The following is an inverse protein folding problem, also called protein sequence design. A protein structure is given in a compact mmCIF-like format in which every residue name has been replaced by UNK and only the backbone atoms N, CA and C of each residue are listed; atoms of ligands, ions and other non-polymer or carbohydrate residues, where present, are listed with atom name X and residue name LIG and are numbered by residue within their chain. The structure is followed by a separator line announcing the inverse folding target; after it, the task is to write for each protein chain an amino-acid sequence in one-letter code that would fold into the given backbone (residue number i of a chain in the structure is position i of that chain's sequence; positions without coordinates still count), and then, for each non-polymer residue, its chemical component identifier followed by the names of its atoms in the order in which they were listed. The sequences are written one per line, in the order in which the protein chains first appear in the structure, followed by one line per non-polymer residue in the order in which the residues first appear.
data_IF_213760510360
#
_entry.id   IF_213760510360
#
_cell.length_a   1.000
_cell.length_b   1.000
_cell.length_c   1.000
_cell.angle_alpha   90.00
_cell.angle_beta   90.00
_cell.angle_gamma   90.00
#
_symmetry.space_group_name_H-M   'P 1'
#
loop_
_entity.id
_entity.type
_entity.pdbx_description
1 polymer ?
#
# COMPACT_ATOMS: atom_id res chain seq x y z
N UNK A 1 1.29 -10.94 -17.04
CA UNK A 1 1.52 -12.71 -17.35
C UNK A 1 2.51 -12.10 -17.73
N UNK A 2 2.48 -11.41 -18.74
CA UNK A 2 3.69 -11.19 -19.95
C UNK A 2 5.06 -11.07 -19.51
N UNK A 3 4.80 -10.29 -18.84
CA UNK A 3 6.37 -10.10 -17.76
C UNK A 3 7.01 -11.00 -16.91
N UNK A 4 6.31 -11.87 -16.42
CA UNK A 4 6.37 -12.98 -15.83
C UNK A 4 5.52 -14.71 -15.97
N UNK A 5 5.46 -15.07 -16.45
CA UNK A 5 4.40 -16.17 -16.80
C UNK A 5 3.89 -17.00 -16.05
N UNK A 6 4.88 -17.39 -15.07
CA UNK A 6 4.84 -18.36 -13.46
C UNK A 6 4.11 -17.91 -13.24
N UNK A 7 3.84 -16.19 -12.35
CA UNK A 7 2.70 -15.88 -11.62
C UNK A 7 1.86 -16.38 -11.60
N UNK A 8 1.06 -16.90 -10.45
CA UNK A 8 -0.51 -17.12 -10.16
C UNK A 8 -1.27 -15.61 -9.78
N UNK A 9 -1.89 -15.09 -10.37
CA UNK A 9 -2.68 -14.17 -10.58
C UNK A 9 -4.47 -14.10 -10.16
N UNK A 10 -5.10 -13.83 -9.27
CA UNK A 10 -6.47 -13.88 -8.90
C UNK A 10 -6.53 -12.50 -9.35
N UNK A 11 -7.69 -12.66 -9.48
CA UNK A 11 -8.27 -10.64 -10.20
C UNK A 11 -9.31 -10.70 -9.71
N UNK A 12 -9.92 -10.05 -8.71
CA UNK A 12 -11.50 -9.92 -8.26
C UNK A 12 -11.99 -8.60 -8.46
N UNK A 13 -12.81 -8.14 -9.19
CA UNK A 13 -13.46 -6.87 -9.68
C UNK A 13 -14.26 -6.57 -8.66
N UNK A 14 -14.07 -6.17 -7.81
CA UNK A 14 -15.10 -5.97 -6.24
C UNK A 14 -14.69 -4.31 -5.46
N UNK A 15 -15.90 -3.92 -5.44
CA UNK A 15 -15.78 -3.09 -4.49
C UNK A 15 -15.24 -3.69 -3.09
N UNK A 16 -13.84 -2.93 -2.69
CA UNK A 16 -13.75 -3.33 -1.21
C UNK A 16 -14.55 -3.01 -0.07
N UNK A 17 -14.57 -3.56 0.46
CA UNK A 17 -15.73 -2.71 1.93
C UNK A 17 -15.60 -3.44 3.30
N UNK A 18 -15.89 -3.00 4.18
CA UNK A 18 -15.36 -3.63 5.66
C UNK A 18 -16.10 -4.79 6.21
N UNK A 19 -17.41 -4.92 5.29
CA UNK A 19 -18.29 -6.49 4.83
C UNK A 19 -17.22 -7.34 4.13
N UNK A 20 -16.59 -7.31 3.45
CA UNK A 20 -15.82 -8.37 2.51
C UNK A 20 -14.50 -8.21 2.94
N UNK A 21 -13.82 -7.59 3.82
CA UNK A 21 -12.12 -8.11 3.55
C UNK A 21 -11.81 -9.29 3.93
N UNK A 22 -12.50 -9.43 5.03
CA UNK A 22 -11.98 -10.92 6.07
C UNK A 22 -11.60 -11.76 4.86
N UNK A 23 -12.56 -11.68 3.91
CA UNK A 23 -12.83 -13.01 2.68
C UNK A 23 -11.80 -12.67 2.06
N UNK A 24 -12.38 -11.55 1.59
CA UNK A 24 -11.30 -11.08 0.17
C UNK A 24 -9.45 -11.02 0.24
N UNK A 25 -9.15 -11.48 1.69
CA UNK A 25 -7.71 -11.37 2.04
C UNK A 25 -7.82 -12.59 2.66
N UNK A 26 -8.52 -13.48 3.21
CA UNK A 26 -8.33 -14.86 4.12
C UNK A 26 -6.71 -15.00 4.03
N UNK A 27 -6.55 -15.55 2.47
CA UNK A 27 -4.93 -16.22 2.58
C UNK A 27 -3.75 -15.20 2.03
N UNK A 28 -4.14 -14.15 1.60
CA UNK A 28 -3.03 -13.18 1.77
C UNK A 28 -2.36 -12.85 2.81
N UNK A 29 -1.25 -13.27 3.49
CA UNK A 29 -0.49 -12.46 4.32
C UNK A 29 0.41 -10.65 4.52
N UNK A 30 -0.01 -10.54 3.18
CA UNK A 30 0.70 -9.26 2.94
C UNK A 30 -0.23 -8.72 1.90
N UNK A 31 -1.05 -7.50 2.51
CA UNK A 31 -1.62 -6.46 1.69
C UNK A 31 -1.34 -5.20 1.57
N UNK A 32 -1.19 -4.82 -0.21
CA UNK A 32 -0.47 -4.12 -0.26
C UNK A 32 -1.69 -2.24 -0.63
N UNK A 33 -2.07 -1.66 -0.35
CA UNK A 33 -3.18 -0.38 -0.46
C UNK A 33 -2.54 0.30 -1.43
N UNK A 34 -3.16 0.78 -2.14
CA UNK A 34 -3.40 1.41 -3.44
C UNK A 34 -4.30 2.22 -3.81
N UNK A 35 -5.08 2.48 -3.07
CA UNK A 35 -6.07 3.04 -3.47
C UNK A 35 -6.06 5.12 -3.48
N UNK A 36 -6.88 5.54 -4.33
CA UNK A 36 -6.17 7.41 -4.66
C UNK A 36 -7.54 8.06 -3.27
N UNK A 37 -8.51 7.20 -3.13
CA UNK A 37 -9.49 8.15 -2.13
C UNK A 37 -9.15 7.99 -0.98
N UNK A 38 -8.70 9.00 0.54
CA UNK A 38 -8.17 8.78 1.42
C UNK A 38 -9.02 8.33 2.62
N UNK A 39 -10.10 7.91 2.16
CA UNK A 39 -11.29 7.31 3.09
C UNK A 39 -11.11 5.94 2.62
N UNK A 40 -11.27 5.31 1.22
CA UNK A 40 -10.51 3.92 1.28
C UNK A 40 -9.59 3.78 1.67
N UNK A 41 -8.71 4.27 1.67
CA UNK A 41 -7.10 3.95 2.14
C UNK A 41 -7.22 3.65 4.11
N UNK A 42 -7.93 4.20 4.62
CA UNK A 42 -8.76 4.74 6.12
C UNK A 42 -9.41 3.40 6.25
N UNK A 43 -10.34 3.17 5.70
CA UNK A 43 -10.99 1.50 5.20
C UNK A 43 -10.48 0.71 5.64
N UNK A 44 -9.29 0.44 4.46
CA UNK A 44 -8.67 -0.92 4.08
C UNK A 44 -7.89 -1.19 5.08
N UNK A 45 -7.06 0.10 5.63
CA UNK A 45 -5.58 -0.25 6.44
C UNK A 45 -6.53 -0.25 8.08
N UNK A 46 -7.37 0.50 8.50
CA UNK A 46 -8.24 -0.35 9.68
C UNK A 46 -9.18 -1.31 9.73
N UNK A 47 -9.72 -1.62 8.86
CA UNK A 47 -9.75 -2.50 8.47
C UNK A 47 -9.27 -4.34 8.70
N UNK A 48 -7.93 -3.85 8.17
CA UNK A 48 -6.89 -5.44 8.10
C UNK A 48 -6.30 -5.54 9.74
N UNK A 49 -5.80 -3.92 10.41
CA UNK A 49 -5.73 -4.13 11.31
C UNK A 49 -6.32 -4.64 12.57
N UNK A 50 -7.86 -4.09 12.53
CA UNK A 50 -8.72 -4.88 13.41
C UNK A 50 -9.29 -6.33 13.02
N UNK A 51 -9.82 -6.49 11.87
CA UNK A 51 -10.45 -7.88 11.12
C UNK A 51 -9.33 -9.24 10.79
N UNK A 52 -7.95 -8.70 10.49
CA UNK A 52 -7.39 -9.33 10.27
C UNK A 52 -5.99 -9.41 11.29
N UNK A 53 -5.95 -9.81 12.20
CA UNK A 53 -4.57 -9.59 13.08
C UNK A 53 -3.46 -10.96 12.71
N UNK A 54 -2.36 -10.43 12.29
CA UNK A 54 -1.17 -11.15 11.80
C UNK A 54 -0.95 -10.84 10.79
N UNK A 55 -1.74 -10.47 9.82
CA UNK A 55 -1.52 -9.99 8.53
C UNK A 55 -0.51 -8.46 8.17
N UNK A 56 0.54 -8.22 7.74
CA UNK A 56 1.04 -6.90 7.59
C UNK A 56 0.41 -5.95 6.38
N UNK A 57 0.43 -4.90 6.43
CA UNK A 57 -0.12 -3.86 5.78
C UNK A 57 0.86 -2.60 4.77
N UNK A 58 1.13 -2.50 3.98
CA UNK A 58 1.81 -1.40 3.41
C UNK A 58 0.67 -0.44 2.53
N UNK A 59 0.68 0.47 2.82
CA UNK A 59 -0.07 1.96 2.25
C UNK A 59 1.19 3.02 1.93
N UNK A 60 0.34 3.81 1.35
CA UNK A 60 0.79 5.05 0.89
C UNK A 60 0.15 5.91 0.89
N UNK A 61 1.41 7.15 1.62
CA UNK A 61 0.80 8.61 1.74
C UNK A 61 2.21 9.72 1.41
N UNK A 62 1.31 10.64 1.37
CA UNK A 62 2.15 12.24 1.15
C UNK A 62 3.76 11.44 -0.10
N UNK A 63 2.54 12.05 -1.06
CA UNK A 63 3.58 11.35 -2.57
C UNK A 63 3.00 12.32 -3.74
N UNK A 64 2.53 13.33 -3.41
CA UNK A 64 1.84 14.71 -3.65
C UNK A 64 3.02 15.85 -4.23
N UNK A 65 2.75 16.86 -5.44
CA UNK A 65 3.85 17.32 -5.90
C UNK A 65 4.98 16.86 -6.55
N UNK A 66 6.21 17.36 -6.64
CA UNK A 66 7.56 17.72 -7.03
C UNK A 66 8.52 17.74 -5.71
N UNK A 67 7.95 17.85 -4.60
CA UNK A 67 9.11 18.15 -3.56
C UNK A 67 10.38 16.79 -3.68
N UNK A 68 10.97 17.29 -2.13
CA UNK A 68 12.66 16.14 -2.23
C UNK A 68 12.14 14.85 -2.25
N UNK A 69 12.42 14.36 -3.33
CA UNK A 69 12.56 12.35 -3.70
C UNK A 69 12.72 11.44 -2.19
N UNK A 70 13.65 12.75 -1.82
CA UNK A 70 14.40 11.49 -0.20
C UNK A 70 13.73 11.86 1.01
N UNK A 71 12.60 12.67 0.40
CA UNK A 71 11.25 13.00 1.82
C UNK A 71 10.60 11.63 1.77
N UNK A 72 10.24 11.04 0.83
CA UNK A 72 9.57 9.87 0.68
C UNK A 72 10.49 8.41 1.05
N UNK A 73 9.82 7.90 2.34
CA UNK A 73 10.58 6.99 3.07
C UNK A 73 9.63 5.95 3.25
N UNK A 74 10.20 4.67 3.36
CA UNK A 74 9.31 3.88 3.66
C UNK A 74 9.67 3.73 5.60
N UNK A 75 8.51 3.49 6.14
CA UNK A 75 8.58 3.86 7.59
C UNK A 75 7.61 2.70 8.23
N UNK A 76 8.19 2.12 9.03
CA UNK A 76 7.65 1.18 9.94
C UNK A 76 6.60 1.59 11.17
N UNK A 77 5.62 1.70 10.55
CA UNK A 77 4.27 2.60 11.97
C UNK A 77 4.11 1.43 13.58
N UNK A 78 3.78 -0.03 12.72
CA UNK A 78 3.62 -1.03 13.70
C UNK A 78 4.37 -2.11 13.43
N UNK A 79 4.05 -3.62 14.15
CA UNK A 79 4.41 -4.28 14.09
C UNK A 79 4.32 -4.70 12.52
N UNK A 80 2.88 -4.43 12.13
CA UNK A 80 1.90 -5.44 11.02
C UNK A 80 1.73 -4.18 10.14
N UNK A 81 2.50 -2.70 10.24
CA UNK A 81 2.07 -1.56 9.25
C UNK A 81 2.97 -0.92 8.81
N UNK A 82 2.96 -0.38 7.85
CA UNK A 82 4.06 0.71 7.11
C UNK A 82 4.05 1.04 6.39
N UNK A 83 4.02 2.60 6.09
CA UNK A 83 3.48 3.28 5.65
C UNK A 83 4.57 4.05 4.74
N UNK A 84 4.40 4.33 3.29
CA UNK A 84 5.52 4.92 1.92
C UNK A 84 5.42 6.25 1.61
N UNK A 85 6.16 7.04 2.00
CA UNK A 85 5.96 8.56 1.62
C UNK A 85 6.42 9.55 2.14
N UNK A 86 6.22 10.96 2.36
CA UNK A 86 6.31 11.41 3.09
C UNK A 86 5.97 12.37 4.22
N UNK A 87 4.36 11.76 4.37
CA UNK A 87 3.62 11.62 5.38
C UNK A 87 3.04 13.32 5.59
N UNK A 88 3.11 14.56 4.64
CA UNK A 88 2.67 15.83 4.43
C UNK A 88 2.48 16.22 3.38
N UNK A 89 2.55 15.61 2.21
CA UNK A 89 1.72 16.27 1.26
C UNK A 89 0.78 15.73 0.66
N UNK A 90 -0.06 16.47 0.20
CA UNK A 90 -1.38 16.20 0.29
C UNK A 90 -2.10 16.30 -1.16
N UNK A 91 -2.93 15.75 -2.51
CA UNK A 91 -3.50 16.34 -3.64
C UNK A 91 -4.58 17.67 -2.93
N UNK A 92 -4.47 17.26 -2.15
CA UNK A 92 -6.44 18.41 -1.85
C UNK A 92 -5.27 20.48 -1.58
N UNK A 93 -3.98 19.70 -1.01
CA UNK A 93 -3.33 21.05 -0.94
C UNK A 93 -3.27 21.58 -1.99
N UNK A 94 -3.62 21.76 -3.52
CA UNK A 94 -3.17 22.23 -4.73
C UNK A 94 -2.19 21.21 -5.23
N UNK A 95 -1.84 20.59 -5.28
CA UNK A 95 -0.20 19.65 -5.38
C UNK A 95 -0.89 18.56 -5.99
N UNK A 96 -1.12 18.17 -7.44
CA UNK A 96 -1.45 16.92 -8.03
C UNK A 96 -0.71 15.76 -8.13
N UNK A 97 -1.06 14.80 -7.92
CA UNK A 97 0.02 13.95 -8.00
C UNK A 97 1.03 13.73 -9.39
N UNK A 98 1.87 13.04 -9.51
CA UNK A 98 3.26 13.49 -10.31
C UNK A 98 3.95 12.46 -10.70
N UNK A 99 3.76 11.92 -11.62
CA UNK A 99 4.04 10.30 -11.76
C UNK A 99 5.87 10.13 -11.09
N UNK A 100 7.10 11.26 -11.57
CA UNK A 100 8.02 10.91 -10.62
C UNK A 100 7.88 10.60 -9.28
N UNK A 101 7.09 11.54 -8.25
CA UNK A 101 7.12 10.88 -6.54
C UNK A 101 6.44 9.97 -6.89
N UNK A 102 5.33 9.01 -7.40
CA UNK A 102 4.34 8.20 -7.46
C UNK A 102 5.10 7.67 -7.51
N UNK A 103 5.76 7.09 -8.42
CA UNK A 103 6.94 6.12 -9.04
C UNK A 103 8.04 5.77 -8.12
N UNK A 104 8.41 6.94 -7.17
CA UNK A 104 9.49 6.75 -6.11
C UNK A 104 8.42 5.66 -5.09
N UNK A 105 7.48 6.07 -4.77
CA UNK A 105 6.30 5.97 -3.86
C UNK A 105 6.15 4.24 -4.07
N UNK A 106 5.82 3.96 -5.31
CA UNK A 106 5.50 2.97 -5.49
C UNK A 106 6.70 1.86 -5.98
N UNK A 107 7.59 2.31 -6.20
CA UNK A 107 8.97 1.62 -5.87
C UNK A 107 9.23 1.02 -4.50
N UNK A 108 9.14 2.32 -3.48
CA UNK A 108 9.44 1.56 -2.08
C UNK A 108 8.57 0.76 -1.60
N UNK A 109 7.48 0.92 -1.73
CA UNK A 109 6.39 -0.17 -1.35
C UNK A 109 6.84 -1.57 -2.22
N UNK A 110 6.95 -1.77 -3.10
CA UNK A 110 7.24 -2.61 -3.89
C UNK A 110 8.39 -3.58 -3.61
N UNK A 111 9.41 -2.54 -3.24
CA UNK A 111 10.56 -3.11 -2.66
C UNK A 111 10.46 -3.55 -1.29
N UNK A 112 10.01 -3.13 -0.35
CA UNK A 112 9.12 -3.72 1.36
C UNK A 112 8.69 -5.29 0.57
N UNK A 113 7.79 -4.74 0.45
CA UNK A 113 7.15 -6.18 -0.28
C UNK A 113 8.28 -7.33 -0.16
N UNK A 114 8.50 -7.18 -1.30
CA UNK A 114 9.58 -8.31 -1.48
C UNK A 114 10.39 -8.36 -0.46
N UNK A 115 11.38 -7.31 0.30
CA UNK A 115 11.84 -7.78 1.48
C UNK A 115 11.01 -8.86 2.80
N UNK A 116 10.42 -8.00 2.29
CA UNK A 116 9.38 -9.00 3.66
C UNK A 116 9.23 -10.58 3.56
N UNK A 117 8.82 -10.74 1.89
CA UNK A 117 8.56 -11.52 1.51
C UNK A 117 9.76 -12.89 1.52
N UNK A 118 10.76 -12.37 1.01
CA UNK A 118 12.28 -12.66 1.35
C UNK A 118 12.89 -13.28 2.63
N UNK A 119 12.78 -12.02 3.57
CA UNK A 119 13.25 -12.19 4.67
C UNK A 119 12.14 -12.94 6.04
N UNK A 120 11.40 -13.64 5.43
CA UNK A 120 10.41 -14.34 6.14
C UNK A 120 10.96 -15.91 5.64
N UNK A 121 11.29 -15.88 4.80
CA UNK A 121 11.66 -17.42 4.69
C UNK A 121 13.18 -17.66 5.61
#
# INVERSE_FOLDING_TARGET
LEINPYLEIRRDCVRVREDNLEELFREDEIVCEAFDVPECKAMLVNGILERCPGKTIVSASGMAGYGNSNAIQTRKITKHFYLCGDEVSDSRAGLGLMAPRVMICAGHEANLITQLIIEKE
#
